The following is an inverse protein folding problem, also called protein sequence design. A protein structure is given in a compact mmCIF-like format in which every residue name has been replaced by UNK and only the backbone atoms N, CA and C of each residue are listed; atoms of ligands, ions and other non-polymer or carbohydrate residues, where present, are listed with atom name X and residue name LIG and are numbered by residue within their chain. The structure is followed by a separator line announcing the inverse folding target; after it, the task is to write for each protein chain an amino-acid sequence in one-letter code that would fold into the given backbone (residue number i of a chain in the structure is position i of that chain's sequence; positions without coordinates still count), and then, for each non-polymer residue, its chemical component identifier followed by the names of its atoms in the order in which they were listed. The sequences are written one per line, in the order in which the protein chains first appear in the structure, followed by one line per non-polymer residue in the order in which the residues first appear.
data_IF_552391433072
#
_entry.id   IF_552391433072
#
_cell.length_a   1.000
_cell.length_b   1.000
_cell.length_c   1.000
_cell.angle_alpha   90.00
_cell.angle_beta   90.00
_cell.angle_gamma   90.00
#
_symmetry.space_group_name_H-M   'P 1'
#
loop_
_entity.id
_entity.type
_entity.pdbx_description
1 polymer ?
#
# COMPACT_ATOMS: atom_id res chain seq x y z
N UNK A 1 -3.45 -11.72 26.32
CA UNK A 1 -2.96 -11.36 27.43
C UNK A 1 -3.86 -10.02 28.53
N UNK A 2 -4.36 -10.56 29.08
CA UNK A 2 -5.85 -9.38 30.10
C UNK A 2 -5.18 -8.47 30.66
N UNK A 3 -4.87 -7.08 30.83
CA UNK A 3 -4.77 -5.82 32.26
C UNK A 3 -5.63 -7.10 33.63
N UNK A 4 -4.77 -7.97 34.22
CA UNK A 4 -5.36 -7.63 35.91
C UNK A 4 -5.27 -6.75 36.83
N UNK A 5 -4.50 -5.77 36.06
CA UNK A 5 -4.22 -4.77 37.60
C UNK A 5 -3.16 -3.60 36.70
N UNK A 6 -3.87 -2.28 37.03
CA UNK A 6 -2.84 -1.24 36.70
C UNK A 6 -1.86 -0.68 37.80
N UNK A 7 -0.76 -0.34 37.59
CA UNK A 7 0.25 0.22 38.66
C UNK A 7 0.48 1.24 38.09
N UNK A 8 0.16 2.60 38.51
CA UNK A 8 0.91 4.11 38.58
C UNK A 8 2.67 3.42 38.91
N UNK A 9 3.81 4.22 38.14
CA UNK A 9 4.45 3.91 38.21
C UNK A 9 5.86 5.77 37.73
N UNK A 10 6.92 5.71 38.72
CA UNK A 10 6.84 7.02 38.99
C UNK A 10 8.77 6.44 38.87
N UNK A 11 9.67 6.90 37.85
CA UNK A 11 10.92 6.87 37.34
C UNK A 11 11.64 7.79 38.48
N UNK A 12 12.62 6.80 39.26
CA UNK A 12 13.41 8.12 40.08
C UNK A 12 15.14 7.56 39.60
N UNK A 13 15.56 8.71 40.05
CA UNK A 13 17.19 9.03 39.57
C UNK A 13 17.48 9.53 38.28
N UNK A 14 18.25 8.66 37.71
CA UNK A 14 19.19 9.34 36.48
C UNK A 14 20.45 9.74 36.03
N UNK A 15 20.96 10.25 37.52
CA UNK A 15 22.46 10.30 37.73
C UNK A 15 23.32 9.21 36.91
N UNK A 16 23.74 9.34 36.10
CA UNK A 16 24.81 8.01 35.48
C UNK A 16 23.75 7.16 34.66
N UNK A 17 22.60 7.31 34.04
CA UNK A 17 21.91 5.87 33.69
C UNK A 17 20.96 5.17 34.13
N UNK A 18 21.14 5.12 35.57
CA UNK A 18 20.89 4.06 36.53
C UNK A 18 19.32 4.97 36.92
N UNK A 19 18.16 4.09 37.16
CA UNK A 19 17.05 4.42 37.46
C UNK A 19 16.38 3.63 38.57
N UNK A 20 15.25 3.46 39.37
CA UNK A 20 14.54 3.20 39.84
C UNK A 20 12.97 3.09 39.78
N UNK A 21 12.38 1.93 39.72
CA UNK A 21 10.97 2.36 39.38
C UNK A 21 10.17 2.02 40.61
N UNK A 22 9.17 3.46 40.62
CA UNK A 22 8.30 3.07 42.26
C UNK A 22 6.99 2.98 41.56
N UNK A 23 6.39 1.50 41.95
CA UNK A 23 4.79 1.34 41.49
C UNK A 23 4.34 1.47 42.65
N UNK A 24 2.86 2.03 42.08
CA UNK A 24 1.93 2.31 43.24
C UNK A 24 0.75 2.04 42.86
N UNK A 25 -0.39 0.85 43.64
CA UNK A 25 -1.52 0.52 43.60
C UNK A 25 -2.12 0.55 45.04
N UNK A 26 -3.32 1.13 44.75
CA UNK A 26 -4.08 0.92 46.22
C UNK A 26 -3.56 1.04 47.34
N UNK A 27 -2.66 2.03 47.77
CA UNK A 27 -1.99 2.01 48.94
C UNK A 27 -0.70 1.23 49.32
N UNK A 28 -0.37 0.26 48.54
CA UNK A 28 0.99 -0.47 48.35
C UNK A 28 2.04 -0.17 47.59
N UNK A 29 3.19 -0.16 47.72
CA UNK A 29 4.33 0.73 46.94
C UNK A 29 5.27 -0.64 46.54
N UNK A 30 6.06 -0.62 45.39
CA UNK A 30 7.03 -1.59 45.15
C UNK A 30 8.05 -0.61 44.33
N UNK A 31 9.27 -1.11 45.09
CA UNK A 31 10.82 -0.32 44.14
C UNK A 31 11.21 -1.47 43.75
N UNK A 32 12.09 -1.24 42.69
CA UNK A 32 12.75 -2.04 41.63
C UNK A 32 14.18 -1.85 42.17
N UNK A 33 15.13 -2.59 41.62
CA UNK A 33 16.70 -2.53 42.23
C UNK A 33 17.40 -1.60 41.32
N UNK A 34 18.42 -0.45 41.05
CA UNK A 34 18.79 -0.11 39.95
C UNK A 34 18.75 -0.94 38.89
N UNK A 35 18.24 0.05 38.00
CA UNK A 35 18.15 -0.76 36.35
C UNK A 35 18.80 0.39 35.39
N UNK A 36 20.02 0.02 34.26
CA UNK A 36 20.40 0.89 33.45
C UNK A 36 19.16 0.85 32.24
N UNK A 37 19.01 2.01 32.13
CA UNK A 37 18.44 2.27 30.70
C UNK A 37 18.85 3.15 29.76
N UNK A 38 18.95 2.72 28.65
CA UNK A 38 19.48 2.99 27.33
C UNK A 38 18.42 3.82 26.56
N UNK A 39 18.62 5.46 26.18
CA UNK A 39 17.64 5.89 25.20
C UNK A 39 17.15 5.10 24.33
N UNK A 40 15.98 5.29 23.71
CA UNK A 40 15.69 4.90 22.40
C UNK A 40 16.75 4.83 21.06
N UNK A 41 17.55 6.14 21.11
CA UNK A 41 19.04 6.51 20.04
C UNK A 41 19.71 4.80 20.18
N UNK A 42 20.06 5.27 21.30
CA UNK A 42 21.30 4.40 21.41
C UNK A 42 20.62 2.68 21.59
N UNK A 43 19.33 2.66 21.92
CA UNK A 43 18.88 1.26 21.57
C UNK A 43 18.90 0.73 20.54
N UNK A 44 18.23 1.84 19.15
CA UNK A 44 18.07 1.61 18.37
C UNK A 44 19.49 1.48 17.03
N UNK A 45 20.54 2.17 17.55
CA UNK A 45 22.30 2.27 17.24
C UNK A 45 22.60 0.40 17.70
N UNK A 46 22.01 0.00 19.17
CA UNK A 46 22.72 -1.20 19.34
C UNK A 46 22.26 -2.21 18.62
N UNK A 47 20.86 -2.34 18.44
CA UNK A 47 19.71 -3.08 17.73
C UNK A 47 20.57 -3.30 16.13
N UNK A 48 20.85 -2.58 15.32
CA UNK A 48 21.86 -2.40 14.04
C UNK A 48 22.57 -2.74 14.46
N UNK A 49 23.74 -2.81 15.21
CA UNK A 49 24.98 -3.54 15.47
C UNK A 49 24.88 -5.14 16.34
N UNK A 50 23.43 -5.19 15.85
CA UNK A 50 23.23 -6.91 16.63
C UNK A 50 23.91 -7.23 17.79
N UNK A 51 24.17 -5.99 19.15
CA UNK A 51 24.38 -6.02 20.38
C UNK A 51 23.24 -6.42 20.89
N UNK A 52 21.95 -5.81 20.66
CA UNK A 52 20.86 -6.15 21.57
C UNK A 52 20.10 -7.57 20.95
N UNK A 53 19.94 -8.33 21.73
CA UNK A 53 19.00 -9.78 21.59
C UNK A 53 17.71 -9.00 22.69
N UNK A 54 16.72 -9.13 21.35
CA UNK A 54 15.17 -9.23 22.01
C UNK A 54 14.33 -10.21 23.56
N UNK A 55 15.95 -10.06 24.62
CA UNK A 55 15.24 -10.80 25.57
C UNK A 55 14.65 -9.44 26.52
N UNK A 56 13.43 -10.30 26.70
CA UNK A 56 12.65 -9.13 28.29
C UNK A 56 13.99 -9.84 29.08
N UNK A 57 14.18 -8.23 29.84
CA UNK A 57 14.96 -8.05 31.25
C UNK A 57 14.39 -8.30 31.80
N UNK A 58 14.33 -9.09 33.21
CA UNK A 58 13.11 -9.70 34.46
C UNK A 58 14.02 -8.43 35.47
N UNK A 59 12.88 -8.01 36.13
CA UNK A 59 13.32 -7.01 37.07
C UNK A 59 12.43 -7.67 38.48
N UNK A 60 13.24 -7.62 39.94
CA UNK A 60 12.48 -7.83 40.85
C UNK A 60 11.84 -6.41 41.55
N UNK A 61 10.77 -6.81 42.33
CA UNK A 61 10.40 -5.99 42.70
C UNK A 61 10.15 -6.04 44.35
N UNK A 62 10.42 -5.18 44.94
CA UNK A 62 10.51 -5.31 46.75
C UNK A 62 9.13 -4.50 46.92
N UNK A 63 8.26 -4.90 48.18
CA UNK A 63 7.65 -3.72 49.21
C UNK A 63 8.71 -3.03 49.43
N UNK A 64 8.12 -1.30 49.43
CA UNK A 64 8.64 -0.19 49.97
C UNK A 64 7.25 0.73 50.77
N UNK A 65 8.17 1.16 51.79
CA UNK A 65 7.03 1.35 52.87
C UNK A 65 8.51 2.45 53.18
N UNK A 66 8.17 4.20 52.67
CA UNK A 66 9.14 5.00 52.81
C UNK A 66 9.21 5.91 51.80
N UNK A 67 9.75 7.39 52.34
CA UNK A 67 9.77 7.96 51.23
C UNK A 67 11.23 8.03 50.08
N UNK A 68 10.97 8.04 48.58
CA UNK A 68 12.20 7.85 48.25
C UNK A 68 13.11 8.26 47.73
N UNK A 69 13.95 8.27 48.08
CA UNK A 69 15.49 8.47 48.54
C UNK A 69 16.25 9.16 47.50
N UNK A 70 15.89 8.85 46.21
CA UNK A 70 16.10 9.87 45.04
C UNK A 70 14.88 10.40 44.28
N UNK A 71 14.86 11.96 43.33
CA UNK A 71 14.12 12.63 43.02
C UNK A 71 13.29 12.15 42.20
N UNK A 72 12.09 12.02 41.48
CA UNK A 72 11.69 11.62 40.63
C UNK A 72 11.90 12.31 39.18
N UNK A 73 12.42 11.71 38.30
CA UNK A 73 12.74 11.70 36.56
C UNK A 73 11.59 12.64 35.99
N UNK A 74 11.68 13.47 35.32
CA UNK A 74 10.27 14.11 34.51
C UNK A 74 9.99 13.45 33.30
N UNK A 75 9.11 13.73 32.72
CA UNK A 75 8.22 12.79 31.84
C UNK A 75 9.03 12.17 30.53
N UNK A 76 9.89 13.65 30.32
CA UNK A 76 10.65 13.61 29.10
C UNK A 76 11.71 12.43 29.38
N UNK A 77 12.18 11.77 30.46
CA UNK A 77 12.61 10.67 30.56
C UNK A 77 12.35 9.50 30.54
N UNK A 78 11.56 9.35 30.32
CA UNK A 78 10.19 8.38 30.40
C UNK A 78 9.68 7.46 29.07
N UNK A 79 9.61 9.01 27.91
CA UNK A 79 9.61 9.21 26.13
C UNK A 79 11.22 8.50 26.12
N UNK A 80 12.45 9.14 26.42
CA UNK A 80 13.95 8.63 25.78
C UNK A 80 13.81 7.67 26.30
N UNK A 81 13.71 6.69 27.25
CA UNK A 81 13.78 5.50 27.48
C UNK A 81 12.69 4.50 27.32
N UNK A 82 11.47 4.60 26.68
CA UNK A 82 10.37 4.12 26.27
C UNK A 82 10.58 2.64 25.71
N UNK A 83 11.24 2.62 24.78
CA UNK A 83 11.58 1.70 24.01
C UNK A 83 11.98 0.37 25.36
N UNK A 84 13.17 0.97 25.38
CA UNK A 84 14.03 0.36 26.77
C UNK A 84 12.61 -0.44 28.23
N UNK A 85 11.62 0.54 28.58
CA UNK A 85 10.80 0.51 29.46
C UNK A 85 9.71 -0.52 28.93
N UNK A 86 9.55 -1.00 27.96
CA UNK A 86 8.54 -1.81 27.17
C UNK A 86 8.99 -3.13 27.26
N UNK A 87 9.96 -3.39 27.12
CA UNK A 87 10.97 -4.84 27.21
C UNK A 87 11.83 -5.18 28.49
N UNK A 88 11.14 -4.22 29.90
CA UNK A 88 11.37 -4.82 31.18
C UNK A 88 10.10 -5.76 31.54
N UNK A 89 10.47 -6.63 32.20
CA UNK A 89 9.41 -7.96 32.97
C UNK A 89 9.16 -7.55 34.47
N UNK A 90 8.75 -6.70 35.02
CA UNK A 90 8.78 -6.32 36.01
C UNK A 90 7.58 -7.41 37.25
N UNK A 91 8.79 -8.26 38.16
CA UNK A 91 8.01 -9.35 39.04
C UNK A 91 7.45 -8.76 39.93
N UNK A 92 6.26 -9.10 40.83
CA UNK A 92 5.90 -8.81 41.96
C UNK A 92 6.36 -9.32 42.84
N UNK A 93 6.24 -9.38 44.30
CA UNK A 93 7.04 -10.28 44.96
C UNK A 93 6.69 -11.47 45.68
N UNK A 94 5.23 -12.05 44.95
CA UNK A 94 4.63 -13.09 44.97
C UNK A 94 5.39 -13.97 43.75
N UNK A 95 5.74 -13.35 43.57
CA UNK A 95 7.07 -14.55 42.03
C UNK A 95 6.13 -14.95 40.87
N UNK A 96 4.77 -14.42 40.72
CA UNK A 96 3.73 -15.21 39.54
C UNK A 96 3.04 -13.75 39.23
N UNK A 97 3.40 -12.66 39.00
CA UNK A 97 2.61 -11.56 38.53
C UNK A 97 3.57 -10.83 38.17
N UNK A 98 3.53 -11.32 36.73
CA UNK A 98 4.43 -9.92 35.46
C UNK A 98 3.84 -9.03 35.01
N UNK A 99 4.62 -7.52 35.01
CA UNK A 99 3.92 -6.54 34.87
C UNK A 99 4.68 -5.82 33.60
N UNK A 100 4.39 -5.55 32.43
CA UNK A 100 4.31 -4.95 31.25
C UNK A 100 4.41 -3.36 31.30
N UNK A 101 4.67 -2.29 30.52
CA UNK A 101 4.37 -1.02 30.32
C UNK A 101 2.85 -1.08 29.65
N UNK A 102 1.86 -0.84 30.11
CA UNK A 102 0.75 -0.35 29.39
C UNK A 102 0.46 1.09 28.99
N UNK A 103 1.02 2.17 29.31
CA UNK A 103 1.27 3.33 29.35
C UNK A 103 2.00 3.90 29.70
N UNK A 104 2.37 5.74 29.35
CA UNK A 104 3.08 5.99 29.49
C UNK A 104 3.42 6.50 31.02
N UNK A 105 3.01 6.04 32.20
CA UNK A 105 3.02 6.24 33.53
C UNK A 105 2.44 4.97 34.22
N UNK A 106 2.23 3.90 33.45
CA UNK A 106 0.91 2.69 33.89
C UNK A 106 2.03 0.95 33.68
N UNK A 107 2.17 0.26 34.62
CA UNK A 107 2.35 -1.08 34.26
C UNK A 107 1.47 -1.68 34.39
N UNK A 108 1.40 -2.94 33.68
CA UNK A 108 -0.29 -3.72 34.00
C UNK A 108 0.02 -5.05 34.17
N UNK A 109 -0.26 -5.48 35.28
CA UNK A 109 -0.29 -7.38 35.47
C UNK A 109 -1.15 -7.90 34.11
N UNK A 110 -0.55 -8.71 33.20
CA UNK A 110 -0.64 -9.49 32.49
C UNK A 110 -0.55 -10.93 33.03
N UNK A 111 -2.48 -11.24 32.97
CA UNK A 111 -3.08 -12.73 33.38
C UNK A 111 -2.65 -13.13 31.72
N UNK A 112 -2.82 -14.54 31.71
CA UNK A 112 -2.19 -15.31 30.57
C UNK A 112 -3.78 -15.70 30.38
N UNK A 113 -4.72 -15.24 29.60
CA UNK A 113 -5.72 -15.16 29.10
C UNK A 113 -6.23 -16.43 28.21
N UNK A 114 -4.89 -17.18 27.27
CA UNK A 114 -5.30 -18.28 26.76
C UNK A 114 -3.89 -18.83 27.04
N UNK A 115 -4.26 -20.40 27.48
CA UNK A 115 -3.21 -21.65 27.97
C UNK A 115 -3.23 -22.31 26.50
N UNK A 116 -2.06 -22.89 25.92
CA UNK A 116 -1.73 -23.97 24.85
C UNK A 116 -1.85 -25.20 25.41
N UNK A 117 -2.79 -26.06 24.73
CA UNK A 117 -3.14 -27.50 24.77
C UNK A 117 -1.99 -28.58 23.72
N UNK A 118 -0.90 -28.41 24.07
CA UNK A 118 0.02 -29.44 23.75
C UNK A 118 -0.54 -30.77 23.28
N UNK A 119 -1.18 -31.47 23.82
CA UNK A 119 -1.67 -33.12 24.05
C UNK A 119 -3.03 -33.37 23.35
N UNK A 120 -3.52 -31.96 22.82
CA UNK A 120 -4.49 -31.98 22.45
C UNK A 120 -6.14 -31.58 23.47
N UNK A 121 -7.54 -32.07 23.14
CA UNK A 121 -8.46 -32.02 24.28
C UNK A 121 -9.25 -32.68 23.45
N UNK A 122 -10.13 -33.74 24.90
CA UNK A 122 -11.19 -34.46 24.47
C UNK A 122 -12.73 -33.77 25.13
N UNK A 123 -13.22 -33.19 24.16
CA UNK A 123 -14.65 -32.32 24.53
C UNK A 123 -15.52 -32.79 25.15
N UNK A 124 -16.46 -32.60 25.48
CA UNK A 124 -17.40 -33.08 26.49
C UNK A 124 -18.52 -33.94 25.82
N UNK A 125 -18.72 -34.10 24.65
CA UNK A 125 -19.40 -35.17 23.52
C UNK A 125 -18.70 -35.76 22.94
N UNK A 126 -17.14 -35.95 23.83
CA UNK A 126 -16.44 -37.30 23.69
C UNK A 126 -15.18 -36.86 22.50
N UNK A 127 -15.22 -36.29 21.20
CA UNK A 127 -14.61 -35.80 19.71
C UNK A 127 -13.20 -35.60 20.56
N UNK A 128 -12.21 -36.03 19.71
CA UNK A 128 -11.09 -35.37 20.57
C UNK A 128 -10.10 -35.01 19.41
N UNK A 129 -9.85 -34.07 19.68
CA UNK A 129 -8.84 -32.76 19.26
C UNK A 129 -7.70 -33.09 19.30
N UNK A 130 -6.73 -33.52 18.08
CA UNK A 130 -5.41 -33.19 18.30
C UNK A 130 -4.71 -31.75 17.52
N UNK A 131 -4.82 -30.60 17.76
CA UNK A 131 -4.13 -30.24 17.10
C UNK A 131 -3.56 -29.06 18.42
N UNK A 132 -2.07 -28.89 18.02
CA UNK A 132 -0.62 -28.50 18.99
C UNK A 132 -1.26 -26.80 18.89
N UNK A 133 -2.03 -26.66 18.27
CA UNK A 133 -2.60 -25.09 17.96
C UNK A 133 -3.88 -24.80 19.18
N UNK A 134 -4.46 -26.06 19.40
CA UNK A 134 -5.68 -26.22 20.67
C UNK A 134 -5.26 -24.77 21.63
N UNK A 135 -6.05 -23.60 21.40
CA UNK A 135 -5.90 -23.14 22.86
C UNK A 135 -7.11 -23.45 23.70
N UNK A 136 -7.12 -22.81 25.35
CA UNK A 136 -8.08 -22.66 26.21
C UNK A 136 -7.96 -21.35 26.97
N UNK A 137 -9.46 -20.81 26.88
CA UNK A 137 -9.49 -19.76 27.95
C UNK A 137 -9.65 -19.76 29.28
N UNK A 138 -8.76 -18.97 29.65
CA UNK A 138 -8.58 -19.27 31.27
C UNK A 138 -9.53 -19.07 32.00
N UNK A 139 -10.35 -18.07 31.58
CA UNK A 139 -11.48 -17.83 32.54
C UNK A 139 -12.62 -18.39 32.24
N UNK A 140 -12.69 -18.58 30.91
CA UNK A 140 -13.92 -19.48 30.62
C UNK A 140 -14.22 -20.82 30.51
N UNK A 141 -12.99 -20.87 30.31
CA UNK A 141 -12.44 -22.59 30.47
C UNK A 141 -13.27 -23.29 28.22
N UNK A 142 -13.36 -22.37 28.03
CA UNK A 142 -14.03 -22.44 26.23
C UNK A 142 -12.41 -22.91 25.23
N UNK A 143 -12.56 -23.98 24.42
CA UNK A 143 -11.84 -23.89 23.29
C UNK A 143 -11.62 -23.27 22.02
N UNK A 144 -10.75 -22.97 21.45
CA UNK A 144 -9.97 -22.13 20.61
C UNK A 144 -9.10 -23.24 19.70
N UNK A 145 -9.93 -22.71 18.38
CA UNK A 145 -8.65 -23.77 17.37
C UNK A 145 -8.66 -22.21 16.64
N UNK A 146 -7.47 -22.52 15.17
CA UNK A 146 -7.00 -21.39 14.25
C UNK A 146 -7.83 -22.18 13.18
N UNK A 147 -8.73 -21.31 12.47
CA UNK A 147 -9.46 -20.88 11.38
C UNK A 147 -8.68 -21.20 9.91
N UNK A 148 -8.30 -21.93 9.65
CA UNK A 148 -7.94 -22.06 8.05
C UNK A 148 -8.36 -20.83 7.14
N UNK A 149 -10.14 -20.76 7.51
CA UNK A 149 -10.88 -20.59 6.09
C UNK A 149 -10.62 -18.64 6.32
N UNK A 150 -10.70 -18.41 8.12
CA UNK A 150 -10.70 -17.09 8.19
C UNK A 150 -9.68 -16.18 8.42
N UNK A 151 -8.17 -17.06 8.97
CA UNK A 151 -7.10 -16.54 9.32
C UNK A 151 -7.02 -16.35 11.28
N UNK A 152 -8.38 -16.62 11.51
CA UNK A 152 -8.25 -16.00 12.97
C UNK A 152 -8.23 -17.60 14.08
N UNK A 153 -7.96 -17.55 15.22
CA UNK A 153 -8.54 -18.09 16.27
C UNK A 153 -10.40 -18.04 16.59
N UNK A 154 -11.18 -19.11 16.54
CA UNK A 154 -12.40 -19.15 16.64
C UNK A 154 -12.36 -20.28 17.73
N UNK A 155 -14.17 -19.40 19.26
CA UNK A 155 -14.20 -20.74 19.59
C UNK A 155 -14.41 -21.86 19.15
N UNK A 156 -14.75 -22.94 19.80
CA UNK A 156 -15.50 -24.25 19.36
C UNK A 156 -16.61 -25.10 20.14
N UNK A 157 -17.39 -25.34 19.31
CA UNK A 157 -18.92 -25.79 20.29
C UNK A 157 -18.08 -27.73 20.92
N UNK A 158 -18.93 -28.17 21.61
CA UNK A 158 -19.30 -29.42 22.05
C UNK A 158 -19.00 -30.38 21.03
N UNK A 159 -19.16 -30.29 19.82
CA UNK A 159 -19.60 -30.88 18.10
C UNK A 159 -17.68 -30.45 17.36
N UNK A 160 -17.18 -29.99 17.81
CA UNK A 160 -15.65 -29.15 17.16
C UNK A 160 -16.00 -28.12 16.11
N UNK A 161 -17.23 -27.48 15.73
CA UNK A 161 -17.52 -26.75 15.06
C UNK A 161 -17.65 -25.07 15.53
N UNK A 162 -16.62 -24.24 14.93
CA UNK A 162 -16.27 -23.16 14.97
C UNK A 162 -17.61 -22.43 15.17
N UNK A 163 -17.63 -21.77 16.21
CA UNK A 163 -18.59 -20.53 16.68
C UNK A 163 -18.52 -19.59 17.13
N UNK A 164 -18.95 -18.36 16.56
CA UNK A 164 -18.81 -16.46 17.07
C UNK A 164 -17.75 -16.08 15.87
N UNK A 165 -17.29 -15.20 16.59
CA UNK A 165 -16.22 -14.35 15.44
C UNK A 165 -15.31 -14.48 15.75
N UNK A 166 -14.46 -14.20 14.54
CA UNK A 166 -12.63 -14.70 14.87
C UNK A 166 -11.92 -13.37 15.75
N UNK A 167 -10.96 -14.10 16.19
CA UNK A 167 -10.27 -12.76 17.87
C UNK A 167 -8.93 -12.44 16.67
N UNK A 168 -8.72 -11.45 16.98
CA UNK A 168 -7.22 -10.71 16.63
C UNK A 168 -6.63 -10.57 17.59
N UNK A 169 -5.53 -10.81 17.44
CA UNK A 169 -4.60 -11.03 15.80
C UNK A 169 -4.95 -12.39 15.22
N UNK A 170 -5.20 -12.13 13.71
CA UNK A 170 -5.10 -12.82 12.77
C UNK A 170 -3.88 -13.67 12.22
N UNK A 171 -3.87 -14.53 11.97
CA UNK A 171 -3.16 -15.12 11.15
C UNK A 171 -2.87 -15.13 9.50
N UNK A 172 -1.87 -14.86 8.63
CA UNK A 172 -1.89 -15.16 7.63
C UNK A 172 -2.39 -16.55 7.10
N UNK A 173 -3.40 -17.15 5.92
CA UNK A 173 -3.81 -18.04 5.70
C UNK A 173 -3.33 -18.00 4.19
N UNK A 174 -3.34 -18.96 3.64
CA UNK A 174 -3.58 -19.36 1.83
C UNK A 174 -4.34 -19.98 1.82
N UNK A 175 -5.33 -18.71 0.77
CA UNK A 175 -6.58 -18.89 0.18
C UNK A 175 -6.94 -19.16 -1.01
N UNK A 176 -5.59 -19.63 -1.79
CA UNK A 176 -5.74 -20.29 -2.97
C UNK A 176 -6.28 -19.83 -4.02
N UNK A 177 -7.12 -20.24 -4.71
CA UNK A 177 -8.18 -19.23 -5.84
C UNK A 177 -9.57 -19.18 -5.26
N UNK A 178 -9.73 -19.22 -4.04
CA UNK A 178 -10.73 -18.92 -3.54
C UNK A 178 -11.50 -17.24 -3.98
N UNK A 179 -10.40 -16.26 -3.56
CA UNK A 179 -10.80 -14.63 -3.82
C UNK A 179 -11.05 -14.79 -5.70
N UNK A 180 -10.56 -15.23 -6.23
CA UNK A 180 -10.78 -15.40 -7.65
C UNK A 180 -11.97 -15.86 -8.06
N UNK A 181 -12.52 -16.93 -7.79
CA UNK A 181 -13.42 -17.66 -7.47
C UNK A 181 -15.03 -16.83 -7.27
N UNK A 182 -14.39 -15.68 -6.04
CA UNK A 182 -15.39 -15.18 -5.44
C UNK A 182 -15.60 -13.64 -6.56
N UNK A 183 -14.53 -13.44 -6.67
CA UNK A 183 -14.87 -12.18 -8.49
C UNK A 183 -15.73 -12.79 -9.21
N UNK A 184 -15.84 -13.59 -9.58
CA UNK A 184 -16.63 -14.27 -10.94
C UNK A 184 -18.05 -14.87 -10.28
N UNK A 185 -18.42 -15.22 -8.88
CA UNK A 185 -19.87 -15.43 -8.29
C UNK A 185 -20.48 -14.96 -7.20
N UNK A 186 -19.75 -13.56 -7.13
CA UNK A 186 -20.45 -12.50 -6.36
C UNK A 186 -21.08 -11.75 -6.76
N UNK A 187 -22.30 -11.22 -6.90
CA UNK A 187 -22.76 -10.33 -7.52
C UNK A 187 -22.49 -8.60 -7.18
N UNK A 188 -22.59 -8.96 -6.11
CA UNK A 188 -21.65 -7.68 -5.36
C UNK A 188 -21.10 -7.03 -5.82
N UNK A 189 -19.27 -7.61 -6.69
CA UNK A 189 -18.56 -7.59 -7.11
C UNK A 189 -18.19 -8.24 -8.40
N UNK A 190 -19.13 -8.97 -8.82
CA UNK A 190 -18.98 -9.22 -9.92
C UNK A 190 -19.06 -8.27 -11.39
N UNK A 191 -20.66 -7.60 -11.08
CA UNK A 191 -20.84 -6.67 -12.16
C UNK A 191 -19.82 -5.08 -11.96
N UNK A 192 -19.50 -4.84 -10.56
CA UNK A 192 -18.55 -3.75 -10.94
C UNK A 192 -17.47 -3.84 -11.60
N UNK A 193 -16.78 -5.12 -10.75
CA UNK A 193 -15.16 -5.41 -11.57
C UNK A 193 -15.17 -5.70 -12.59
N UNK A 194 -16.59 -6.65 -13.74
CA UNK A 194 -16.37 -6.38 -15.07
C UNK A 194 -16.59 -5.20 -16.28
N UNK A 195 -17.36 -4.05 -15.02
CA UNK A 195 -17.66 -2.80 -15.90
C UNK A 195 -16.14 -2.30 -15.85
N UNK A 196 -15.33 -1.93 -14.79
CA UNK A 196 -13.83 -1.57 -14.52
C UNK A 196 -12.79 -2.33 -15.26
N UNK A 197 -12.82 -3.80 -15.90
CA UNK A 197 -11.99 -4.49 -16.63
C UNK A 197 -12.20 -4.13 -18.11
N UNK A 198 -13.53 -4.49 -18.49
CA UNK A 198 -14.03 -3.55 -19.88
C UNK A 198 -13.23 -2.11 -20.08
N UNK A 199 -14.12 -1.79 -19.57
CA UNK A 199 -13.22 0.06 -19.72
C UNK A 199 -11.53 0.09 -19.99
N UNK A 200 -10.97 -0.66 -18.79
CA UNK A 200 -9.78 -0.70 -18.64
C UNK A 200 -9.43 -1.49 -19.79
N UNK A 201 -9.47 -2.31 -20.89
CA UNK A 201 -9.29 -2.83 -22.00
C UNK A 201 -9.59 -2.14 -23.18
N UNK A 202 -10.69 -1.26 -23.35
CA UNK A 202 -11.27 -0.06 -24.27
C UNK A 202 -10.35 0.64 -23.92
N UNK A 203 -9.88 1.40 -22.95
CA UNK A 203 -8.76 2.48 -22.34
C UNK A 203 -7.65 2.06 -22.76
N UNK A 204 -7.40 1.20 -22.51
CA UNK A 204 -5.57 0.43 -23.69
C UNK A 204 -5.70 0.44 -24.71
N UNK A 205 -6.97 0.23 -25.40
CA UNK A 205 -6.88 -0.02 -26.70
C UNK A 205 -6.92 0.95 -27.78
N UNK A 206 -7.88 1.94 -26.84
CA UNK A 206 -7.73 3.40 -27.30
C UNK A 206 -6.90 4.18 -27.40
N UNK A 207 -6.27 4.34 -26.21
CA UNK A 207 -4.78 4.99 -26.20
C UNK A 207 -3.67 4.53 -26.68
N UNK A 208 -3.87 3.25 -27.04
CA UNK A 208 -2.72 2.76 -27.85
C UNK A 208 -2.80 3.10 -29.62
N UNK A 209 -4.23 2.73 -29.79
CA UNK A 209 -4.48 3.49 -31.39
C UNK A 209 -4.88 4.47 -31.32
N UNK A 210 -4.69 5.90 -30.51
CA UNK A 210 -4.66 7.18 -30.76
C UNK A 210 -3.11 7.67 -30.52
N UNK A 211 -2.50 6.98 -29.88
CA UNK A 211 -0.88 7.63 -29.54
C UNK A 211 -0.17 7.45 -30.79
N UNK A 212 -0.54 5.95 -31.38
CA UNK A 212 -0.03 5.69 -32.80
C UNK A 212 -0.82 5.99 -33.69
N UNK A 213 -1.44 6.32 -33.91
CA UNK A 213 -2.12 6.95 -35.03
C UNK A 213 -1.41 8.38 -35.07
N UNK A 214 -2.05 9.31 -33.87
CA UNK A 214 -1.61 10.58 -34.08
C UNK A 214 0.31 10.84 -34.47
N UNK A 215 0.90 9.54 -32.98
CA UNK A 215 2.09 9.67 -33.81
C UNK A 215 2.89 9.66 -34.90
N UNK A 216 2.23 8.45 -35.88
CA UNK A 216 2.41 8.50 -37.25
C UNK A 216 2.47 9.22 -37.84
N UNK A 217 1.23 9.96 -38.30
CA UNK A 217 0.57 10.91 -38.75
C UNK A 217 1.87 12.37 -38.35
N UNK A 218 1.80 12.56 -37.58
CA UNK A 218 3.45 13.67 -36.95
C UNK A 218 4.71 13.65 -37.30
N UNK A 219 4.71 11.55 -37.17
CA UNK A 219 6.31 11.36 -37.65
C UNK A 219 6.72 11.70 -38.92
N UNK A 220 5.42 11.26 -40.31
CA UNK A 220 5.43 11.11 -41.63
C UNK A 220 5.12 13.16 -41.89
N UNK A 221 4.43 14.24 -41.12
CA UNK A 221 4.73 15.37 -41.76
C UNK A 221 6.15 16.02 -40.88
N UNK A 222 6.72 15.77 -40.22
CA UNK A 222 7.67 16.29 -39.90
C UNK A 222 9.03 15.94 -40.45
N UNK A 223 9.03 14.51 -41.21
CA UNK A 223 9.76 14.10 -42.21
C UNK A 223 9.70 14.27 -43.50
N UNK A 224 8.17 15.13 -43.92
CA UNK A 224 8.37 15.66 -45.39
C UNK A 224 9.37 16.84 -45.54
N UNK A 225 9.71 16.35 -46.94
CA UNK A 225 11.11 17.37 -46.70
C UNK A 225 10.49 18.98 -47.01
N UNK A 226 9.75 18.75 -48.03
CA UNK A 226 9.33 20.34 -48.15
C UNK A 226 8.57 21.18 -47.55
N UNK A 227 8.18 20.64 -45.61
CA UNK A 227 7.75 20.99 -44.58
C UNK A 227 9.27 22.33 -44.40
N UNK A 228 8.85 23.80 -44.83
CA UNK A 228 10.36 24.42 -43.96
C UNK A 228 9.82 24.82 -42.58
N UNK A 229 11.13 24.74 -42.16
CA UNK A 229 11.28 24.76 -40.52
C UNK A 229 10.77 23.54 -39.94
N UNK A 230 11.08 22.26 -40.08
CA UNK A 230 10.77 20.76 -39.68
C UNK A 230 11.75 20.61 -38.37
N UNK A 231 12.76 21.09 -38.23
CA UNK A 231 13.15 21.06 -37.16
C UNK A 231 12.38 22.15 -36.03
N UNK A 232 11.75 23.43 -35.79
CA UNK A 232 10.79 23.66 -35.06
C UNK A 232 10.25 22.82 -34.82
N UNK A 233 9.61 22.54 -35.52
CA UNK A 233 7.77 21.54 -35.40
C UNK A 233 8.17 20.30 -34.74
N UNK A 234 9.48 19.55 -34.93
CA UNK A 234 10.05 18.24 -34.75
C UNK A 234 10.17 18.81 -32.89
N UNK A 235 11.05 20.26 -32.62
CA UNK A 235 10.83 20.40 -30.69
C UNK A 235 9.88 20.84 -30.30
N UNK A 236 8.94 20.85 -31.03
CA UNK A 236 7.72 21.83 -30.60
C UNK A 236 6.66 20.64 -30.44
N UNK A 237 6.40 19.48 -30.85
CA UNK A 237 6.34 18.22 -31.00
C UNK A 237 6.30 17.25 -29.79
N UNK A 238 7.65 17.36 -29.76
CA UNK A 238 8.43 16.52 -28.71
C UNK A 238 8.11 17.04 -27.41
N UNK A 239 7.40 18.63 -27.04
CA UNK A 239 7.87 19.36 -25.72
C UNK A 239 6.86 18.87 -24.95
N UNK A 240 5.38 18.49 -25.04
CA UNK A 240 4.99 17.41 -24.46
C UNK A 240 5.74 16.28 -23.33
N UNK A 241 6.47 16.04 -24.17
CA UNK A 241 7.37 14.71 -23.32
C UNK A 241 8.03 15.20 -22.43
N UNK A 242 8.93 16.12 -22.86
CA UNK A 242 10.10 16.97 -21.89
C UNK A 242 9.47 17.50 -20.75
N UNK A 243 7.86 17.54 -20.61
CA UNK A 243 7.00 18.05 -19.53
C UNK A 243 6.75 17.23 -18.47
N UNK A 244 7.11 17.40 -16.87
CA UNK A 244 6.41 16.46 -16.02
C UNK A 244 4.83 16.05 -15.88
N UNK A 245 4.70 14.84 -16.70
CA UNK A 245 3.27 14.50 -16.73
C UNK A 245 2.54 15.13 -15.58
N UNK A 246 2.33 14.92 -14.29
CA UNK A 246 1.71 15.83 -13.07
C UNK A 246 1.15 17.38 -13.45
N UNK A 247 2.58 17.90 -14.57
CA UNK A 247 2.31 19.69 -14.65
C UNK A 247 1.08 19.49 -15.89
N UNK A 248 1.85 18.65 -16.63
CA UNK A 248 0.57 18.63 -17.37
C UNK A 248 -1.09 18.38 -17.39
N UNK A 249 -1.11 17.23 -16.13
CA UNK A 249 -2.04 16.83 -15.86
C UNK A 249 -2.92 18.29 -14.76
N UNK A 250 -2.17 18.72 -14.50
CA UNK A 250 -2.72 20.33 -13.29
C UNK A 250 -3.40 21.39 -14.36
N UNK A 251 -2.67 21.16 -15.43
CA UNK A 251 -2.87 22.28 -16.82
C UNK A 251 -4.32 21.92 -17.39
N UNK A 252 -4.20 20.55 -17.84
CA UNK A 252 -5.62 19.93 -18.16
C UNK A 252 -6.36 19.99 -17.67
N UNK A 253 -6.51 19.71 -16.05
CA UNK A 253 -7.71 20.06 -15.04
C UNK A 253 -7.99 21.37 -15.11
N UNK A 254 -7.33 22.66 -15.13
CA UNK A 254 -7.84 23.69 -15.68
C UNK A 254 -8.40 23.78 -16.92
N UNK A 255 -8.10 23.73 -18.11
CA UNK A 255 -8.49 23.56 -19.53
C UNK A 255 -9.77 23.14 -19.30
N UNK A 256 -10.09 21.69 -18.81
CA UNK A 256 -11.68 21.09 -18.80
C UNK A 256 -11.97 21.64 -17.88
N UNK A 257 -12.27 22.64 -17.22
CA UNK A 257 -12.84 23.28 -16.09
C UNK A 257 -14.06 23.79 -16.53
N UNK A 258 -15.42 23.31 -16.31
CA UNK A 258 -17.02 23.61 -16.62
C UNK A 258 -16.83 24.99 -16.81
N UNK A 259 -17.18 25.79 -15.87
CA UNK A 259 -17.12 27.34 -15.91
C UNK A 259 -16.04 28.48 -16.56
N UNK A 260 -14.78 27.79 -16.37
CA UNK A 260 -13.81 28.80 -16.73
C UNK A 260 -12.40 28.27 -17.45
N UNK A 261 -13.00 26.74 -17.70
CA UNK A 261 -11.53 26.23 -18.83
C UNK A 261 -11.98 26.82 -20.41
N UNK A 262 -10.46 26.92 -21.16
CA UNK A 262 -10.84 27.55 -22.44
C UNK A 262 -11.24 26.44 -23.07
N UNK A 263 -11.27 25.34 -22.90
CA UNK A 263 -11.90 23.91 -23.88
C UNK A 263 -13.53 24.55 -23.56
N UNK A 264 -14.24 24.62 -22.65
CA UNK A 264 -15.54 24.88 -22.26
C UNK A 264 -15.93 26.29 -23.29
N UNK A 265 -14.86 27.26 -22.82
CA UNK A 265 -14.89 28.57 -23.46
C UNK A 265 -15.29 28.75 -24.97
N UNK A 266 -14.40 27.79 -25.85
CA UNK A 266 -13.95 27.70 -27.15
C UNK A 266 -15.42 26.74 -27.65
N UNK A 267 -15.62 25.70 -27.35
CA UNK A 267 -16.78 24.97 -27.64
C UNK A 267 -17.91 25.33 -27.37
N UNK A 268 -18.07 26.78 -26.39
CA UNK A 268 -19.56 27.41 -26.27
C UNK A 268 -19.07 28.36 -27.37
N UNK A 269 -18.55 28.94 -27.60
CA UNK A 269 -18.02 30.06 -28.56
C UNK A 269 -18.47 29.66 -30.34
N UNK A 270 -17.50 28.02 -30.80
CA UNK A 270 -17.73 27.94 -31.91
C UNK A 270 -19.32 26.76 -31.83
N UNK A 271 -19.42 26.60 -31.59
CA UNK A 271 -20.93 25.20 -31.40
C UNK A 271 -21.79 25.52 -30.84
N UNK A 272 -21.59 26.40 -29.47
CA UNK A 272 -22.85 26.79 -28.66
C UNK A 272 -23.10 25.29 -27.20
N UNK A 273 -22.03 24.29 -27.08
CA UNK A 273 -21.75 23.42 -26.08
C UNK A 273 -20.96 23.88 -25.14
N UNK A 274 -21.60 22.98 -23.72
CA UNK A 274 -20.87 23.37 -22.90
C UNK A 274 -20.80 21.77 -21.72
N UNK A 275 -19.86 21.39 -22.34
CA UNK A 275 -19.74 19.70 -21.62
C UNK A 275 -19.31 19.62 -20.18
N UNK A 276 -19.67 19.15 -19.78
CA UNK A 276 -19.63 18.55 -18.40
C UNK A 276 -19.06 17.74 -18.25
N UNK A 277 -17.41 17.80 -18.25
CA UNK A 277 -16.75 16.50 -18.28
C UNK A 277 -16.42 15.79 -17.04
N UNK A 278 -16.82 16.24 -15.41
CA UNK A 278 -16.41 15.69 -14.17
C UNK A 278 -17.57 14.93 -14.31
N UNK A 279 -18.21 15.40 -14.46
CA UNK A 279 -19.77 14.79 -13.77
C UNK A 279 -20.16 13.55 -15.01
N UNK A 280 -20.45 13.73 -15.92
CA UNK A 280 -20.70 12.93 -17.11
C UNK A 280 -19.94 11.76 -17.22
N UNK A 281 -20.12 10.33 -16.93
CA UNK A 281 -19.52 9.13 -17.28
C UNK A 281 -18.67 9.16 -18.49
N UNK A 282 -18.98 9.42 -19.42
CA UNK A 282 -18.57 9.20 -20.64
C UNK A 282 -17.87 10.22 -20.84
N UNK A 283 -17.91 11.63 -20.62
CA UNK A 283 -17.06 12.93 -21.16
C UNK A 283 -16.21 12.76 -20.07
N UNK A 284 -16.15 12.25 -18.94
CA UNK A 284 -15.06 11.92 -18.27
C UNK A 284 -13.52 10.85 -18.70
N UNK A 285 -14.38 9.74 -19.34
CA UNK A 285 -13.40 9.16 -19.96
C UNK A 285 -13.00 9.58 -21.35
N UNK A 286 -13.70 9.82 -22.24
CA UNK A 286 -13.27 10.92 -23.18
C UNK A 286 -11.91 11.83 -22.76
N UNK A 287 -12.49 12.99 -22.05
CA UNK A 287 -11.32 13.67 -21.57
C UNK A 287 -9.79 12.89 -20.64
N UNK A 288 -9.74 11.82 -20.27
CA UNK A 288 -8.99 10.83 -19.79
C UNK A 288 -8.20 10.59 -21.40
N UNK A 289 -8.63 9.98 -22.25
CA UNK A 289 -8.39 9.64 -23.52
C UNK A 289 -7.55 10.61 -24.15
N UNK A 290 -8.36 11.94 -24.26
CA UNK A 290 -7.90 13.38 -24.69
C UNK A 290 -6.35 13.24 -24.13
N UNK A 291 -6.31 13.50 -23.06
CA UNK A 291 -5.02 14.08 -21.84
C UNK A 291 -4.10 12.80 -21.93
N UNK A 292 -4.11 11.80 -22.17
CA UNK A 292 -3.61 10.42 -22.24
C UNK A 292 -3.10 10.25 -23.48
N UNK A 293 -3.69 10.78 -24.42
CA UNK A 293 -3.01 10.61 -26.17
C UNK A 293 -1.94 11.75 -26.19
N UNK A 294 -2.26 13.19 -25.72
CA UNK A 294 -1.74 14.30 -25.83
C UNK A 294 0.19 14.02 -25.19
N UNK A 295 -0.10 13.52 -23.71
CA UNK A 295 1.52 12.65 -23.30
C UNK A 295 1.85 11.82 -23.61
N UNK A 296 1.40 10.59 -24.50
CA UNK A 296 1.67 9.58 -25.44
C UNK A 296 2.21 9.84 -26.49
N UNK A 297 1.59 10.69 -27.54
CA UNK A 297 2.06 10.66 -28.96
C UNK A 297 3.30 10.74 -29.30
N UNK A 298 3.90 12.03 -28.59
CA UNK A 298 5.37 12.21 -28.91
C UNK A 298 6.35 10.87 -28.60
N UNK A 299 6.27 9.54 -27.90
CA UNK A 299 7.24 8.71 -27.77
C UNK A 299 6.63 8.13 -29.26
N UNK A 300 5.33 8.19 -28.98
CA UNK A 300 5.05 7.23 -30.64
C UNK A 300 5.82 7.81 -31.86
N UNK A 301 5.34 9.12 -32.10
CA UNK A 301 6.34 9.94 -32.93
C UNK A 301 7.74 9.37 -33.26
N UNK A 302 8.01 9.85 -31.90
CA UNK A 302 10.01 9.34 -32.36
C UNK A 302 10.32 8.00 -32.76
N UNK A 303 9.69 7.03 -32.47
CA UNK A 303 9.72 5.64 -32.27
C UNK A 303 9.20 5.64 -34.28
N UNK A 304 8.04 6.58 -34.17
CA UNK A 304 7.78 6.30 -35.85
C UNK A 304 8.69 6.70 -36.80
N UNK A 305 9.05 8.16 -36.34
CA UNK A 305 10.39 8.67 -37.42
C UNK A 305 11.74 7.81 -37.46
N UNK A 306 12.17 6.91 -36.31
CA UNK A 306 12.84 6.48 -36.38
C UNK A 306 13.06 5.17 -37.35
N UNK A 307 11.80 4.22 -37.54
CA UNK A 307 11.38 3.30 -38.61
C UNK A 307 11.39 3.97 -39.90
N UNK A 308 10.91 5.12 -39.89
CA UNK A 308 10.50 5.66 -41.08
C UNK A 308 11.41 5.72 -42.02
N UNK A 309 12.82 5.80 -41.30
CA UNK A 309 14.29 6.21 -42.16
C UNK A 309 14.35 4.68 -42.55
N UNK A 310 14.24 3.54 -42.14
CA UNK A 310 14.54 2.42 -42.48
C UNK A 310 13.72 1.67 -43.23
N UNK A 311 12.93 2.54 -44.17
CA UNK A 311 11.83 2.43 -45.40
C UNK A 311 12.74 2.75 -46.52
N UNK A 312 13.11 2.20 -47.35
CA UNK A 312 13.67 1.99 -48.91
C UNK A 312 12.97 3.51 -49.48
N UNK A 313 13.66 4.39 -50.13
CA UNK A 313 13.05 5.60 -50.50
C UNK A 313 12.16 5.24 -51.97
N UNK A 314 12.88 4.25 -52.78
CA UNK A 314 13.11 3.56 -53.60
C UNK A 314 11.78 2.98 -54.30
N UNK A 315 10.60 2.79 -53.21
CA UNK A 315 9.43 2.30 -52.79
C UNK A 315 8.29 3.35 -52.78
N UNK A 316 8.86 4.58 -52.69
CA UNK A 316 8.32 5.58 -52.65
C UNK A 316 8.46 6.40 -54.15
N UNK A 317 9.36 6.47 -54.69
CA UNK A 317 9.41 6.81 -56.15
C UNK A 317 8.87 5.53 -57.07
N UNK A 318 8.64 4.35 -57.00
CA UNK A 318 8.35 3.41 -57.55
C UNK A 318 6.99 3.29 -57.45
N UNK A 319 6.02 3.74 -56.07
CA UNK A 319 5.10 3.87 -56.63
C UNK A 319 4.57 5.39 -56.69
N UNK A 320 5.05 6.34 -57.44
CA UNK A 320 4.87 7.71 -57.65
C UNK A 320 4.93 7.43 -59.00
N UNK A 321 5.80 6.69 -59.49
CA UNK A 321 5.60 6.35 -61.49
C UNK A 321 4.41 5.72 -61.33
N UNK A 322 3.55 5.03 -60.64
CA UNK A 322 2.73 4.16 -60.44
C UNK A 322 1.16 5.11 -60.75
N UNK A 323 1.76 6.38 -60.09
CA UNK A 323 0.65 7.43 -60.32
C UNK A 323 -0.27 7.12 -58.60
N UNK A 324 0.41 6.61 -57.82
CA UNK A 324 0.20 6.60 -56.11
C UNK A 324 0.19 8.27 -55.45
N UNK A 325 -0.88 8.53 -55.06
CA UNK A 325 -0.66 10.19 -54.60
C UNK A 325 -0.07 9.49 -52.58
N UNK A 326 -0.14 10.93 -51.90
CA UNK A 326 0.68 10.66 -50.58
C UNK A 326 -0.01 9.92 -49.34
N UNK A 327 -1.27 10.35 -49.50
CA UNK A 327 -2.67 9.49 -48.55
C UNK A 327 -2.37 7.88 -49.08
N UNK A 328 -2.45 7.41 -50.17
CA UNK A 328 -2.13 5.76 -50.76
C UNK A 328 -1.29 5.46 -50.55
N UNK A 329 0.75 6.31 -50.67
CA UNK A 329 1.44 5.68 -49.99
C UNK A 329 1.41 5.64 -48.15
N UNK A 330 0.77 6.54 -47.88
CA UNK A 330 0.54 6.71 -46.42
C UNK A 330 -0.07 5.03 -46.00
N UNK A 331 -1.13 4.92 -46.62
CA UNK A 331 -1.92 3.55 -46.46
C UNK A 331 -1.40 2.29 -46.77
N UNK A 332 -0.75 2.22 -47.83
CA UNK A 332 -0.16 0.89 -48.29
C UNK A 332 1.06 0.48 -48.36
N UNK A 333 1.89 1.21 -48.23
CA UNK A 333 3.47 1.39 -47.80
C UNK A 333 3.66 1.64 -46.67
N UNK A 334 3.53 3.16 -45.99
CA UNK A 334 4.40 3.53 -44.66
C UNK A 334 3.43 2.61 -43.16
N UNK A 335 1.70 2.92 -43.46
CA UNK A 335 1.73 1.94 -42.21
C UNK A 335 1.89 0.18 -42.17
N UNK A 336 2.00 -0.84 -43.27
CA UNK A 336 1.62 -2.15 -43.06
C UNK A 336 3.40 -1.98 -42.78
N UNK A 337 4.67 -1.34 -43.39
CA UNK A 337 5.76 -1.47 -42.76
C UNK A 337 6.18 -1.18 -41.45
N UNK A 338 5.83 0.04 -40.90
CA UNK A 338 5.36 0.42 -39.46
C UNK A 338 5.15 -0.59 -38.45
N UNK A 339 4.02 -1.44 -39.19
CA UNK A 339 3.05 -1.93 -37.96
C UNK A 339 3.92 -2.93 -37.42
N UNK A 340 5.29 -3.67 -38.51
CA UNK A 340 5.90 -4.88 -38.19
C UNK A 340 6.58 -5.21 -37.04
N UNK A 341 7.42 -3.68 -37.33
CA UNK A 341 8.48 -3.60 -35.95
C UNK A 341 8.30 -3.22 -34.59
N UNK A 342 6.85 -2.39 -35.10
CA UNK A 342 5.92 -2.03 -33.99
C UNK A 342 5.32 -2.58 -32.98
N UNK A 343 4.64 -3.87 -33.76
CA UNK A 343 4.18 -5.06 -32.91
C UNK A 343 3.83 -5.05 -31.74
N UNK A 344 5.44 -5.38 -30.91
CA UNK A 344 6.29 -5.92 -30.09
C UNK A 344 5.73 -4.89 -28.85
N UNK A 345 6.22 -3.53 -29.23
CA UNK A 345 6.09 -2.33 -28.57
C UNK A 345 4.60 -2.16 -28.58
N UNK A 346 3.73 -2.33 -29.10
CA UNK A 346 2.18 -2.05 -28.86
C UNK A 346 2.00 -2.96 -27.84
N UNK A 347 2.37 -4.02 -27.91
CA UNK A 347 1.79 -5.31 -27.35
C UNK A 347 2.12 -4.48 -25.77
N UNK A 348 3.47 -4.29 -25.61
CA UNK A 348 3.73 -3.97 -24.60
C UNK A 348 3.41 -2.98 -23.84
N UNK A 349 3.16 -1.56 -25.11
CA UNK A 349 2.16 -0.37 -24.58
C UNK A 349 0.40 -0.47 -23.98
N UNK A 350 0.01 -1.83 -24.53
CA UNK A 350 -1.26 -2.27 -24.23
C UNK A 350 -1.34 -2.67 -22.79
#
# INVERSE_FOLDING_TARGET
KVAGGEFDFTLLGGDNGQFQLLLTQDHQSFISQPVSLMTNKARELASREGRVQNTQQVVELQPFTGEAASKAAPIRAIVEHRTHLSDLDLVLPDGGTHLTLSSLRKFAAQKQQYTRLMDGAVLKSGVVIKDSNLLRDTQTGELMLPNGDTGFYQYIDEQGQFVGKGMAPGFVVSVGWKNFVRIMTDPGIQGPFMQIFVWTVIFSACSVAFTLAIGMVMACLVQWEQLRGRGFYRVMLILPYAIPAFISILVFKGLFNQNFGEINLFLEAAFGIKPDWYTTPFLAKVMILIVNTWLGYPYMMILCMGLLKAIPEDLYEASAMDGAGPVQNFFKITVPLLMKPLTPLLIASF
#
